data_IF_332612842663
#
_entry.id   IF_332612842663
#
_cell.length_a   1.000
_cell.length_b   1.000
_cell.length_c   1.000
_cell.angle_alpha   90.00
_cell.angle_beta   90.00
_cell.angle_gamma   90.00
#
_symmetry.space_group_name_H-M   'P 1'
#
loop_
_entity.id
_entity.type
_entity.pdbx_description
1 polymer ?
#
# COMPACT_ATOMS: atom_id res chain seq x y z
N UNK A 1 40.16 -52.46 -19.40
CA UNK A 1 38.73 -51.64 -19.75
C UNK A 1 38.20 -50.09 -19.58
N UNK A 2 38.22 -49.52 -20.88
CA UNK A 2 38.13 -48.55 -20.95
C UNK A 2 36.62 -48.18 -21.09
N UNK A 3 36.04 -46.98 -20.46
CA UNK A 3 34.77 -46.53 -20.60
C UNK A 3 34.41 -46.00 -21.02
N UNK A 4 34.30 -45.40 -22.60
CA UNK A 4 33.55 -44.15 -23.13
C UNK A 4 32.29 -43.61 -22.56
N UNK A 5 32.34 -42.29 -22.11
CA UNK A 5 31.46 -41.60 -21.64
C UNK A 5 30.82 -40.64 -23.03
N UNK A 6 29.82 -40.75 -23.84
CA UNK A 6 29.43 -40.35 -25.27
C UNK A 6 28.61 -38.81 -24.29
N UNK A 7 28.36 -37.79 -24.90
CA UNK A 7 27.75 -36.93 -23.99
C UNK A 7 26.80 -36.34 -25.43
N UNK A 8 25.53 -36.61 -25.15
CA UNK A 8 24.70 -36.42 -26.18
C UNK A 8 24.04 -34.77 -26.54
N UNK A 9 24.66 -33.78 -27.32
CA UNK A 9 24.22 -32.32 -26.82
C UNK A 9 23.17 -32.34 -28.12
N UNK A 10 22.16 -32.50 -27.14
CA UNK A 10 20.76 -31.87 -27.94
C UNK A 10 20.74 -30.65 -28.34
N UNK A 11 21.21 -30.06 -29.32
CA UNK A 11 20.89 -28.33 -30.11
C UNK A 11 19.53 -28.36 -30.12
N UNK A 12 18.24 -27.44 -29.27
CA UNK A 12 17.59 -26.73 -29.63
C UNK A 12 17.47 -25.86 -31.03
N UNK A 13 17.73 -26.34 -32.15
CA UNK A 13 17.77 -25.84 -33.37
C UNK A 13 16.10 -24.98 -33.72
N UNK A 14 16.31 -23.79 -33.43
CA UNK A 14 15.34 -22.72 -33.61
C UNK A 14 15.53 -22.74 -35.30
N UNK A 15 14.36 -22.45 -36.01
CA UNK A 15 14.15 -22.70 -37.42
C UNK A 15 14.31 -21.31 -37.77
N UNK A 16 15.26 -20.62 -38.27
CA UNK A 16 15.34 -19.08 -39.35
C UNK A 16 14.94 -19.21 -40.14
N UNK A 17 13.82 -18.48 -40.40
CA UNK A 17 13.02 -18.03 -42.09
C UNK A 17 13.86 -16.85 -42.15
N UNK A 18 14.47 -17.35 -43.82
CA UNK A 18 14.87 -16.73 -44.39
C UNK A 18 14.58 -15.17 -45.50
N UNK A 19 13.10 -15.80 -45.60
CA UNK A 19 12.07 -15.61 -46.38
C UNK A 19 10.80 -14.29 -45.61
N UNK A 20 10.72 -13.78 -46.10
CA UNK A 20 9.58 -12.71 -45.21
C UNK A 20 8.35 -13.05 -46.28
N UNK A 21 7.52 -13.66 -45.63
CA UNK A 21 5.90 -14.13 -45.75
C UNK A 21 5.12 -13.17 -45.55
N UNK A 22 4.38 -13.01 -47.07
CA UNK A 22 3.27 -11.97 -46.86
C UNK A 22 2.08 -12.64 -46.08
N UNK A 23 1.66 -11.96 -44.97
CA UNK A 23 1.02 -12.58 -43.76
C UNK A 23 -0.69 -12.34 -45.34
N UNK A 24 -1.73 -13.01 -44.86
CA UNK A 24 -2.78 -12.53 -45.94
C UNK A 24 -3.89 -11.80 -44.87
N UNK A 25 -4.36 -10.77 -45.45
CA UNK A 25 -4.92 -9.84 -44.69
C UNK A 25 -6.19 -10.88 -43.69
N UNK A 26 -6.41 -11.79 -44.53
CA UNK A 26 -7.51 -12.46 -43.14
C UNK A 26 -7.12 -13.36 -42.61
N UNK A 27 -6.06 -13.41 -42.28
CA UNK A 27 -5.10 -14.22 -40.89
C UNK A 27 -4.33 -13.30 -39.95
N UNK A 28 -4.71 -11.98 -40.06
CA UNK A 28 -4.30 -10.81 -39.27
C UNK A 28 -5.48 -10.71 -37.99
N UNK A 29 -5.17 -11.05 -36.75
CA UNK A 29 -6.55 -10.82 -36.01
C UNK A 29 -6.69 -9.78 -35.42
N UNK A 30 -8.00 -9.50 -35.34
CA UNK A 30 -8.91 -8.40 -35.20
C UNK A 30 -9.06 -7.24 -36.26
N UNK A 31 -8.76 -7.99 -37.37
CA UNK A 31 -9.00 -6.95 -38.76
C UNK A 31 -8.09 -5.65 -39.07
N UNK A 32 -6.73 -5.77 -38.23
CA UNK A 32 -5.69 -4.75 -38.09
C UNK A 32 -5.57 -3.88 -39.63
N UNK A 33 -5.44 -4.88 -40.59
CA UNK A 33 -5.25 -4.55 -41.95
C UNK A 33 -6.56 -4.17 -42.97
N UNK A 34 -7.72 -4.37 -41.99
CA UNK A 34 -8.78 -3.95 -42.70
C UNK A 34 -9.20 -2.31 -42.67
N UNK A 35 -8.95 -1.87 -44.10
CA UNK A 35 -9.21 0.19 -44.28
C UNK A 35 -10.68 0.24 -43.85
N UNK A 36 -11.10 -1.03 -43.83
CA UNK A 36 -12.78 -0.50 -43.02
C UNK A 36 -12.99 -0.46 -41.82
N UNK A 37 -12.33 -1.36 -40.40
CA UNK A 37 -12.02 -1.50 -39.46
C UNK A 37 -12.37 -0.02 -38.76
N UNK A 38 -13.16 -0.40 -37.89
CA UNK A 38 -13.97 0.46 -37.03
C UNK A 38 -12.83 1.39 -35.95
N UNK A 39 -12.69 2.72 -36.06
CA UNK A 39 -11.03 3.32 -35.51
C UNK A 39 -11.43 2.99 -34.25
N UNK A 40 -10.07 2.15 -33.88
CA UNK A 40 -9.37 1.75 -32.68
C UNK A 40 -10.32 2.88 -31.22
N UNK A 41 -11.25 2.32 -30.50
CA UNK A 41 -11.33 3.60 -29.57
C UNK A 41 -10.39 3.24 -28.33
N UNK A 42 -9.82 4.30 -28.21
CA UNK A 42 -8.01 3.96 -27.42
C UNK A 42 -9.11 3.92 -25.70
N UNK A 43 -8.11 2.89 -25.04
CA UNK A 43 -8.88 2.25 -23.81
C UNK A 43 -9.26 3.53 -23.10
N UNK A 44 -10.43 3.53 -22.63
CA UNK A 44 -11.11 4.44 -21.57
C UNK A 44 -10.04 4.82 -20.17
N UNK A 45 -9.55 5.64 -20.11
CA UNK A 45 -8.87 5.95 -19.05
C UNK A 45 -9.33 4.91 -18.03
N UNK A 46 -8.35 4.12 -16.88
CA UNK A 46 -8.91 3.09 -16.16
C UNK A 46 -9.21 4.26 -15.01
N UNK A 47 -9.29 3.99 -13.49
CA UNK A 47 -10.29 5.09 -12.56
C UNK A 47 -8.81 5.70 -12.17
N UNK A 48 -9.08 7.23 -12.10
CA UNK A 48 -8.01 7.62 -11.34
C UNK A 48 -7.84 8.26 -10.19
N UNK A 49 -8.66 6.97 -9.17
CA UNK A 49 -8.52 6.71 -7.94
C UNK A 49 -8.87 5.33 -7.39
N UNK A 50 -8.48 5.32 -6.31
CA UNK A 50 -8.21 3.60 -5.28
C UNK A 50 -9.12 3.84 -4.33
N UNK A 51 -9.94 3.20 -3.99
CA UNK A 51 -10.66 3.27 -2.82
C UNK A 51 -9.94 2.18 -1.41
N UNK A 52 -9.51 3.21 -0.25
CA UNK A 52 -8.64 3.10 0.56
C UNK A 52 -9.42 2.74 1.92
N UNK A 53 -9.18 1.85 2.58
CA UNK A 53 -9.57 2.13 4.22
C UNK A 53 -8.82 2.44 5.31
N UNK A 54 -9.42 4.00 5.71
CA UNK A 54 -8.87 4.31 6.82
C UNK A 54 -9.69 4.20 8.32
N UNK A 55 -8.39 4.19 9.22
CA UNK A 55 -9.12 3.88 10.50
C UNK A 55 -9.37 5.57 10.88
N UNK A 56 -10.47 5.84 11.40
CA UNK A 56 -10.37 7.17 12.00
C UNK A 56 -11.45 6.75 13.13
N UNK A 57 -11.67 8.42 14.32
CA UNK A 57 -11.80 7.90 15.34
C UNK A 57 -13.17 8.21 15.62
N UNK A 58 -14.41 7.54 16.10
CA UNK A 58 -15.25 7.99 16.85
C UNK A 58 -15.92 7.63 17.97
N UNK A 59 -15.93 8.57 18.82
CA UNK A 59 -16.70 8.44 20.16
C UNK A 59 -15.05 7.47 20.95
N UNK A 60 -14.18 7.93 20.57
CA UNK A 60 -12.52 7.57 20.98
C UNK A 60 -12.21 6.03 21.21
N UNK A 61 -12.75 5.47 19.76
CA UNK A 61 -12.54 3.88 19.56
C UNK A 61 -12.60 3.70 17.67
N UNK A 62 -11.44 3.28 17.39
CA UNK A 62 -11.12 2.93 16.05
C UNK A 62 -12.24 2.48 15.08
N UNK A 63 -12.48 2.82 14.21
CA UNK A 63 -13.66 2.61 13.22
C UNK A 63 -12.72 3.14 11.31
N UNK A 64 -13.88 2.39 10.75
CA UNK A 64 -12.50 2.11 9.29
C UNK A 64 -13.86 2.87 8.37
N UNK A 65 -13.07 3.73 7.57
CA UNK A 65 -13.94 4.54 6.75
C UNK A 65 -13.61 4.83 5.32
N UNK A 66 -13.82 3.65 4.28
CA UNK A 66 -13.44 4.04 3.24
C UNK A 66 -13.45 5.38 2.36
N UNK A 67 -12.51 5.92 1.94
CA UNK A 67 -11.91 7.54 1.14
C UNK A 67 -11.21 6.29 -0.02
N UNK A 68 -11.91 7.74 -1.49
CA UNK A 68 -11.13 7.69 -2.42
C UNK A 68 -10.19 8.53 -2.50
N UNK A 69 -8.83 7.60 -2.66
CA UNK A 69 -7.77 8.53 -3.21
C UNK A 69 -6.55 7.85 -4.52
N UNK A 70 -5.77 9.52 -4.85
CA UNK A 70 -5.94 8.95 -6.61
C UNK A 70 -4.57 8.22 -6.53
N UNK A 71 -4.45 8.12 -7.98
CA UNK A 71 -3.80 6.73 -8.11
C UNK A 71 -2.43 7.89 -8.13
N UNK A 72 -1.02 7.24 -8.13
CA UNK A 72 -0.77 5.92 -7.26
C UNK A 72 -0.68 5.99 -6.00
N UNK A 73 -1.63 5.46 -5.00
CA UNK A 73 -1.85 5.55 -3.70
C UNK A 73 -0.52 4.49 -3.20
N UNK A 74 0.45 5.60 -2.33
CA UNK A 74 1.42 5.44 -1.68
C UNK A 74 1.06 5.42 -0.42
N UNK A 75 1.75 4.55 0.52
CA UNK A 75 1.74 4.49 2.21
C UNK A 75 1.75 6.00 2.68
N UNK A 76 2.96 7.05 2.00
CA UNK A 76 2.57 8.32 2.33
C UNK A 76 1.11 8.80 2.55
N UNK A 77 0.84 9.00 1.28
CA UNK A 77 -0.04 9.66 1.15
C UNK A 77 -1.21 8.46 1.84
N UNK A 78 -1.54 7.51 1.78
CA UNK A 78 -2.55 6.99 2.59
C UNK A 78 -2.18 7.43 4.22
N UNK A 79 -1.29 7.65 4.50
CA UNK A 79 -0.96 8.17 5.89
C UNK A 79 -1.19 9.39 6.08
N UNK A 80 -1.24 10.25 5.07
CA UNK A 80 -1.30 12.13 5.07
C UNK A 80 -2.65 12.28 4.89
N UNK A 81 -3.45 10.48 4.59
CA UNK A 81 -5.27 11.21 4.07
C UNK A 81 -5.47 10.98 5.74
N UNK A 82 -5.53 10.45 6.37
CA UNK A 82 -6.04 10.42 8.28
C UNK A 82 -5.41 11.75 8.85
N UNK A 83 -4.57 13.00 8.43
CA UNK A 83 -4.75 13.72 8.94
C UNK A 83 -6.05 15.00 8.48
N UNK A 84 -6.72 14.44 7.71
CA UNK A 84 -7.90 15.26 7.32
C UNK A 84 -9.22 14.32 7.20
N UNK A 85 -10.14 14.26 8.15
CA UNK A 85 -11.28 13.73 8.56
C UNK A 85 -11.86 13.57 7.27
N UNK A 86 -13.02 12.55 6.52
CA UNK A 86 -13.60 12.93 5.68
C UNK A 86 -14.97 13.71 6.34
N UNK A 87 -15.58 14.62 5.63
CA UNK A 87 -16.79 15.39 5.88
C UNK A 87 -18.21 14.60 5.88
N UNK A 88 -17.76 13.33 4.44
CA UNK A 88 -18.98 13.17 4.09
C UNK A 88 -19.18 11.84 5.35
N UNK A 89 -18.09 11.68 5.87
CA UNK A 89 -18.68 10.19 6.92
C UNK A 89 -19.88 10.55 8.14
N UNK A 90 -20.35 9.52 7.87
CA UNK A 90 -21.88 9.54 9.11
C UNK A 90 -21.83 8.41 9.73
N UNK A 91 -22.13 8.43 10.66
CA UNK A 91 -21.45 9.32 12.08
C UNK A 91 -19.82 10.22 11.92
N UNK A 92 -19.80 11.28 12.08
CA UNK A 92 -19.15 12.36 11.68
C UNK A 92 -17.85 11.63 12.75
N UNK A 93 -16.54 11.23 12.16
CA UNK A 93 -14.97 11.02 12.74
C UNK A 93 -14.47 11.63 12.93
N UNK A 94 -13.47 11.41 13.77
CA UNK A 94 -12.41 12.40 14.23
C UNK A 94 -10.80 11.83 13.96
N UNK A 95 -9.67 12.59 14.04
CA UNK A 95 -8.73 12.31 14.04
C UNK A 95 -7.62 12.56 15.08
N UNK A 96 -6.88 11.88 15.67
CA UNK A 96 -5.47 12.15 16.27
C UNK A 96 -4.37 12.32 15.98
N UNK A 97 -4.24 12.45 14.58
CA UNK A 97 -3.24 13.00 13.78
C UNK A 97 -4.14 14.55 13.27
N UNK A 98 -3.89 15.99 14.02
CA UNK A 98 -4.14 17.02 13.85
C UNK A 98 -3.32 17.79 12.61
N UNK A 99 -1.99 17.38 13.32
CA UNK A 99 -0.62 18.24 12.68
C UNK A 99 -0.03 17.14 11.22
N UNK A 100 -0.14 17.65 10.28
CA UNK A 100 0.28 16.80 9.21
C UNK A 100 1.82 16.72 9.17
N UNK A 101 2.54 17.73 10.16
CA UNK A 101 3.85 18.16 10.17
C UNK A 101 4.43 16.72 11.57
N UNK A 102 3.58 15.59 11.72
CA UNK A 102 3.66 14.31 12.41
C UNK A 102 4.46 13.42 11.88
N UNK A 103 3.97 12.90 10.49
CA UNK A 103 4.57 11.85 10.36
C UNK A 103 5.82 12.62 8.67
N UNK A 104 6.56 11.75 8.83
CA UNK A 104 7.93 12.56 8.14
C UNK A 104 7.88 11.60 7.23
N UNK A 105 7.90 10.37 7.32
CA UNK A 105 8.39 9.68 5.82
C UNK A 105 7.68 8.04 6.67
N UNK A 106 7.80 7.50 5.76
CA UNK A 106 6.92 5.78 5.22
C UNK A 106 7.39 4.99 4.19
N UNK A 107 7.92 4.28 4.83
CA UNK A 107 9.23 2.85 3.83
C UNK A 107 8.33 1.61 4.64
N UNK A 108 8.31 0.55 3.34
CA UNK A 108 8.16 -0.82 3.80
C UNK A 108 9.33 -1.86 3.39
N UNK A 109 9.72 -2.37 4.62
CA UNK A 109 10.71 -3.63 4.45
C UNK A 109 10.32 -4.88 5.12
N UNK A 110 10.17 -6.17 4.39
CA UNK A 110 10.29 -7.04 4.94
C UNK A 110 8.73 -7.52 5.63
N UNK A 111 7.45 -6.50 4.93
CA UNK A 111 6.81 -6.29 5.67
C UNK A 111 6.01 -5.86 6.77
N UNK A 112 7.03 -5.04 7.33
CA UNK A 112 6.93 -4.20 8.36
C UNK A 112 6.98 -2.49 7.72
N UNK A 113 5.83 -1.70 8.31
CA UNK A 113 6.08 -0.60 7.94
C UNK A 113 6.37 0.22 8.96
N UNK A 114 7.90 0.71 8.25
CA UNK A 114 8.51 1.84 9.38
C UNK A 114 8.07 3.56 9.08
N UNK A 115 7.44 3.78 10.05
CA UNK A 115 7.04 5.47 10.20
C UNK A 115 7.98 5.98 10.81
N UNK A 116 8.19 7.18 10.38
CA UNK A 116 9.27 8.11 11.11
C UNK A 116 8.67 9.34 11.34
N UNK A 117 8.69 9.49 12.37
CA UNK A 117 7.51 10.53 13.40
C UNK A 117 8.71 11.92 13.39
N UNK A 118 7.72 13.07 13.62
CA UNK A 118 8.72 14.10 14.45
C UNK A 118 8.29 14.48 15.48
N UNK A 119 9.01 15.38 16.11
CA UNK A 119 9.34 15.96 17.78
C UNK A 119 7.88 16.03 17.86
N UNK A 120 6.92 16.64 16.98
CA UNK A 120 5.54 17.11 17.14
C UNK A 120 4.53 16.41 18.09
N UNK A 121 4.72 14.75 17.58
CA UNK A 121 4.34 13.32 18.68
C UNK A 121 4.11 13.40 19.95
N UNK A 122 5.34 13.93 20.80
CA UNK A 122 5.61 13.75 21.99
C UNK A 122 5.14 14.99 22.50
N UNK A 123 4.74 16.19 22.15
CA UNK A 123 3.94 16.87 22.06
C UNK A 123 2.62 16.84 22.62
N UNK A 124 1.54 16.02 21.91
CA UNK A 124 0.64 15.04 22.20
C UNK A 124 0.39 14.62 23.65
N UNK A 125 -0.56 14.89 24.41
CA UNK A 125 -1.12 13.73 25.94
C UNK A 125 -1.36 12.56 25.02
N UNK A 126 -0.80 11.71 26.34
CA UNK A 126 -0.66 10.24 26.52
C UNK A 126 -1.50 9.45 26.01
N UNK A 127 -2.99 9.85 26.01
CA UNK A 127 -4.01 9.23 25.40
C UNK A 127 -4.28 9.67 24.07
N UNK A 128 -4.09 10.89 23.58
CA UNK A 128 -3.90 11.19 21.99
C UNK A 128 -2.90 10.52 21.09
N UNK A 129 -1.47 10.60 21.91
CA UNK A 129 -0.19 9.38 21.05
C UNK A 129 -0.75 7.87 21.18
N UNK A 130 -1.23 7.47 22.00
CA UNK A 130 -1.96 5.94 21.86
C UNK A 130 -3.26 6.27 20.47
N UNK A 131 -3.68 6.71 21.06
CA UNK A 131 -5.06 7.23 19.73
C UNK A 131 -4.24 7.32 18.08
N UNK A 132 -3.41 8.51 18.14
CA UNK A 132 -2.34 8.41 17.05
C UNK A 132 -1.47 7.42 16.19
N UNK A 133 -0.79 6.85 17.09
CA UNK A 133 -0.75 5.11 17.04
C UNK A 133 -1.16 4.65 16.35
N UNK A 134 -2.12 3.74 17.30
CA UNK A 134 -3.33 2.69 17.13
C UNK A 134 -4.21 3.10 15.41
N UNK A 135 -4.16 4.76 15.08
CA UNK A 135 -4.79 4.96 14.08
C UNK A 135 -4.04 4.47 12.72
N UNK A 136 -2.85 5.08 12.72
CA UNK A 136 -1.92 4.71 12.05
C UNK A 136 -1.66 3.14 11.61
N UNK A 137 -1.23 2.66 12.60
CA UNK A 137 -1.06 0.75 12.64
C UNK A 137 -2.38 0.22 12.55
N UNK A 138 -3.37 0.78 12.49
CA UNK A 138 -4.78 0.31 12.05
C UNK A 138 -4.83 0.46 10.77
N UNK A 139 -4.88 1.47 10.21
CA UNK A 139 -4.67 2.01 8.60
C UNK A 139 -3.48 1.23 8.00
N UNK A 140 -2.25 1.71 8.19
CA UNK A 140 -1.05 1.09 7.23
C UNK A 140 -1.33 -0.90 7.22
N UNK A 141 -1.66 -1.39 8.57
CA UNK A 141 -1.92 -2.83 8.22
C UNK A 141 -2.98 -3.40 7.72
N UNK A 142 -3.90 -2.42 7.38
CA UNK A 142 -4.94 -2.41 6.38
C UNK A 142 -4.32 -2.95 4.53
N UNK A 143 -3.10 -2.19 4.56
CA UNK A 143 -2.89 -2.40 3.44
C UNK A 143 -1.86 -3.50 2.68
N UNK A 144 -2.03 -3.67 1.63
CA UNK A 144 -1.55 -5.02 0.88
C UNK A 144 -0.01 -5.02 1.11
N UNK A 145 0.43 -5.80 1.55
CA UNK A 145 1.78 -6.12 1.91
C UNK A 145 2.46 -5.72 3.49
N UNK A 146 1.45 -5.29 4.26
CA UNK A 146 1.73 -4.46 5.63
C UNK A 146 1.39 -5.44 6.66
N UNK A 147 2.56 -5.98 7.55
CA UNK A 147 1.34 -7.01 8.67
C UNK A 147 2.09 -6.40 9.76
N UNK A 148 3.07 -5.53 10.38
CA UNK A 148 2.92 -4.80 11.40
C UNK A 148 4.14 -3.56 10.87
N UNK A 149 4.06 -2.70 12.03
CA UNK A 149 4.25 -0.86 12.01
C UNK A 149 5.43 -1.08 13.06
N UNK A 150 6.79 -0.27 12.58
CA UNK A 150 7.72 -0.04 13.92
C UNK A 150 7.48 1.68 13.88
N UNK A 151 8.15 2.18 14.28
CA UNK A 151 8.60 4.20 14.46
C UNK A 151 9.04 4.37 14.76
N UNK A 152 9.99 5.19 14.80
CA UNK A 152 10.95 6.30 14.63
C UNK A 152 10.48 7.62 15.19
N UNK A 153 11.49 8.20 16.05
CA UNK A 153 11.57 9.28 15.94
C UNK A 153 12.72 10.07 15.42
N UNK A 154 12.23 10.84 14.32
CA UNK A 154 13.88 11.86 13.89
C UNK A 154 14.84 10.53 12.89
N UNK A 155 14.26 9.29 13.30
CA UNK A 155 15.09 8.51 12.80
C UNK A 155 15.60 7.58 13.38
N UNK A 156 15.45 7.83 15.06
CA UNK A 156 15.65 7.07 16.15
C UNK A 156 14.66 6.11 16.34
N UNK A 157 14.78 4.90 17.08
CA UNK A 157 14.00 3.83 17.71
C UNK A 157 12.74 4.48 18.31
N UNK A 158 11.34 4.75 18.58
CA UNK A 158 10.69 5.45 19.17
C UNK A 158 9.59 4.07 19.96
N UNK A 159 9.47 4.50 21.41
CA UNK A 159 8.70 3.63 22.36
C UNK A 159 7.21 4.05 21.89
N UNK A 160 6.63 3.60 21.79
CA UNK A 160 4.85 3.55 21.39
C UNK A 160 4.34 2.83 22.43
N UNK A 161 2.99 3.89 22.49
CA UNK A 161 1.73 3.12 24.06
C UNK A 161 0.91 1.69 22.97
N UNK A 162 0.74 0.63 23.79
CA UNK A 162 -0.18 -0.46 23.50
C UNK A 162 -1.37 0.02 24.24
N UNK A 163 -2.43 -0.70 23.44
CA UNK A 163 -3.77 -0.64 24.18
C UNK A 163 -3.68 -0.92 25.51
N UNK A 164 -3.10 -2.13 26.08
CA UNK A 164 -2.56 -2.63 27.37
C UNK A 164 -1.96 -1.50 28.37
N UNK A 165 -1.36 -0.40 27.95
CA UNK A 165 -0.57 0.46 28.36
C UNK A 165 0.96 0.29 28.44
N UNK A 166 1.06 -0.76 27.73
CA UNK A 166 2.98 -1.06 27.79
C UNK A 166 3.40 -0.15 26.26
N UNK A 167 4.49 0.29 26.97
CA UNK A 167 5.60 1.14 25.94
C UNK A 167 6.67 0.00 25.12
N UNK A 168 6.38 -0.07 24.04
CA UNK A 168 7.21 -1.41 22.71
C UNK A 168 7.79 0.15 21.72
N UNK A 169 9.29 -0.57 21.21
CA UNK A 169 9.92 0.15 20.01
C UNK A 169 10.14 -1.30 19.57
N UNK A 170 9.67 -2.55 19.67
CA UNK A 170 9.45 -3.52 18.42
C UNK A 170 8.17 -3.34 17.61
N UNK A 171 7.87 -3.89 16.65
CA UNK A 171 6.94 -3.21 15.79
C UNK A 171 5.62 -3.85 16.37
N UNK A 172 4.60 -3.19 15.97
CA UNK A 172 3.42 -3.36 16.93
C UNK A 172 2.48 -4.05 15.20
N UNK A 173 0.94 -4.63 15.78
CA UNK A 173 -0.06 -4.93 14.78
C UNK A 173 -0.98 -5.04 15.31
N UNK A 174 -1.82 -4.89 13.88
CA UNK A 174 -3.38 -4.49 14.47
C UNK A 174 -4.35 -4.93 15.94
N UNK A 175 -3.39 -6.07 16.48
CA UNK A 175 -4.25 -6.89 17.48
C UNK A 175 -3.61 -5.90 18.94
N UNK A 176 -2.23 -5.58 18.88
CA UNK A 176 -2.09 -4.95 20.10
C UNK A 176 -2.92 -3.81 20.60
N UNK A 177 -3.93 -3.00 19.33
CA UNK A 177 -4.72 -1.72 19.62
C UNK A 177 -6.36 -2.43 19.39
N UNK A 178 -6.29 -4.32 19.57
CA UNK A 178 -8.32 -4.44 19.65
C UNK A 178 -9.06 -4.48 20.53
N UNK A 179 -8.59 -3.33 21.72
CA UNK A 179 -9.19 -2.75 22.48
C UNK A 179 -9.86 -1.48 21.93
N UNK A 180 -9.45 -0.75 21.28
CA UNK A 180 -9.67 0.38 20.85
C UNK A 180 -10.53 0.19 19.33
N UNK A 181 -10.80 -0.79 19.22
CA UNK A 181 -11.51 -1.11 18.02
C UNK A 181 -12.73 -0.68 18.25
N UNK A 182 -13.80 -0.71 17.05
CA UNK A 182 -15.26 -0.44 17.66
C UNK A 182 -16.10 -2.04 17.34
#
# INVERSE_FOLDING_TARGET
MACALTAVLGGCAVSTQDDARRIRDSAVPFGLLDPQAPPLVPPSPGPSTEQVELCFLREGRLVFVTEELPLPVTLGATVNALTTPPLTARPAVRTALTDRSIIRDVRVLGGIARVDLSASVSKLPADQQLLAVAQIVCTLTGRPGVGQVSFTLDGAPLAVPKSDGSLVTSPVARDDYGALMA
#
